data_IF_268150067308
#
_entry.id   IF_268150067308
#
_cell.length_a   1.000
_cell.length_b   1.000
_cell.length_c   1.000
_cell.angle_alpha   90.00
_cell.angle_beta   90.00
_cell.angle_gamma   90.00
#
_symmetry.space_group_name_H-M   'P 1'
#
loop_
_entity.id
_entity.type
_entity.pdbx_description
1 polymer ?
#
# COMPACT_ATOMS: atom_id res chain seq x y z
N UNK A 1 7.09 -59.38 -38.75
CA UNK A 1 7.54 -58.12 -38.67
C UNK A 1 6.80 -56.87 -38.11
N UNK A 2 7.62 -56.53 -36.53
CA UNK A 2 6.58 -55.88 -35.95
C UNK A 2 5.36 -55.35 -35.27
N UNK A 3 4.78 -55.89 -34.59
CA UNK A 3 3.96 -55.44 -33.55
C UNK A 3 4.56 -54.49 -32.58
N UNK A 4 4.40 -53.73 -32.62
CA UNK A 4 4.65 -52.63 -31.62
C UNK A 4 3.94 -51.69 -30.73
N UNK A 5 2.38 -51.81 -30.75
CA UNK A 5 1.23 -51.02 -29.87
C UNK A 5 2.46 -50.78 -28.23
N UNK A 6 2.87 -49.55 -27.84
CA UNK A 6 2.41 -48.58 -26.69
C UNK A 6 1.78 -47.64 -26.86
N UNK A 7 0.89 -47.31 -26.59
CA UNK A 7 -0.40 -46.31 -26.13
C UNK A 7 0.91 -45.34 -25.14
N UNK A 8 0.46 -44.33 -25.63
CA UNK A 8 1.31 -42.81 -24.94
C UNK A 8 0.11 -42.73 -24.02
N UNK A 9 -0.06 -43.34 -22.76
CA UNK A 9 -0.96 -42.94 -21.31
C UNK A 9 -0.90 -41.40 -21.33
N UNK A 10 -1.53 -40.31 -21.75
CA UNK A 10 -2.10 -39.20 -21.39
C UNK A 10 -2.51 -39.12 -19.95
N UNK A 11 -1.16 -38.51 -19.24
CA UNK A 11 -1.65 -38.47 -17.34
C UNK A 11 -2.39 -36.92 -17.58
N UNK A 12 -3.55 -36.85 -17.92
CA UNK A 12 -4.33 -35.97 -17.24
C UNK A 12 -4.54 -35.68 -16.00
N UNK A 13 -2.94 -34.96 -15.06
CA UNK A 13 -3.43 -34.92 -13.98
C UNK A 13 -4.38 -33.63 -14.11
N UNK A 14 -5.54 -34.57 -13.83
CA UNK A 14 -7.08 -33.98 -12.85
C UNK A 14 -6.11 -33.73 -11.88
N UNK A 15 -5.78 -32.52 -11.35
CA UNK A 15 -5.53 -31.91 -10.08
C UNK A 15 -6.91 -31.61 -9.57
N UNK A 16 -7.68 -31.94 -8.77
CA UNK A 16 -8.61 -32.06 -8.01
C UNK A 16 -8.05 -31.08 -6.99
N UNK A 17 -7.36 -29.91 -7.47
CA UNK A 17 -7.19 -28.90 -6.73
C UNK A 17 -8.12 -28.95 -5.78
N UNK A 18 -7.67 -29.01 -4.06
CA UNK A 18 -8.38 -28.64 -3.09
C UNK A 18 -8.99 -27.17 -3.42
N UNK A 19 -10.65 -26.82 -3.15
CA UNK A 19 -11.61 -25.86 -3.42
C UNK A 19 -10.89 -24.98 -1.94
N UNK A 20 -10.08 -25.58 -1.16
CA UNK A 20 -9.67 -25.05 0.12
C UNK A 20 -8.68 -24.01 0.15
N UNK A 21 -8.42 -22.53 0.35
CA UNK A 21 -7.58 -21.88 0.13
C UNK A 21 -5.86 -22.46 0.92
N UNK A 22 -5.42 -22.42 -0.10
CA UNK A 22 -4.16 -22.51 0.43
C UNK A 22 -3.41 -21.44 1.28
N UNK A 23 -2.61 -21.36 1.95
CA UNK A 23 -1.33 -20.16 2.23
C UNK A 23 -0.82 -19.55 1.20
N UNK A 24 0.18 -20.42 0.18
CA UNK A 24 0.18 -20.18 -0.99
C UNK A 24 -0.40 -19.12 -1.49
N UNK A 25 -1.76 -19.47 -1.93
CA UNK A 25 -2.58 -18.94 -2.57
C UNK A 25 -2.97 -17.68 -2.02
N UNK A 26 -2.99 -17.81 -0.66
CA UNK A 26 -3.42 -16.45 -0.45
C UNK A 26 -2.56 -15.73 -0.27
N UNK A 27 -1.24 -15.88 0.03
CA UNK A 27 0.26 -14.98 0.25
C UNK A 27 0.55 -13.92 -1.36
N UNK A 28 0.05 -15.34 -2.38
CA UNK A 28 0.04 -14.72 -3.68
C UNK A 28 -0.91 -13.60 -3.97
N UNK A 29 -2.26 -13.59 -3.47
CA UNK A 29 -3.72 -12.71 -4.03
C UNK A 29 -3.29 -11.71 -2.84
N UNK A 30 -2.58 -11.56 -2.06
CA UNK A 30 -2.24 -10.38 -1.15
C UNK A 30 -1.17 -9.84 -1.58
N UNK A 31 -0.07 -10.16 -2.01
CA UNK A 31 1.28 -9.37 -2.21
C UNK A 31 0.92 -9.02 -4.00
N UNK A 32 -0.22 -9.58 -4.72
CA UNK A 32 -0.44 -8.82 -5.84
C UNK A 32 -0.83 -7.52 -5.66
N UNK A 33 -1.40 -7.30 -4.23
CA UNK A 33 -1.71 -5.37 -3.56
C UNK A 33 -1.20 -4.77 -3.66
N UNK A 34 0.62 -4.94 -3.37
CA UNK A 34 1.89 -4.84 -2.76
C UNK A 34 3.12 -4.32 -3.89
N UNK A 35 3.99 -3.31 -3.95
CA UNK A 35 4.05 -2.38 -2.92
C UNK A 35 2.65 -1.38 -3.18
N UNK A 36 2.04 -1.08 -1.40
CA UNK A 36 1.65 0.17 -1.78
C UNK A 36 1.68 1.44 -0.79
N UNK A 37 1.60 2.58 -1.80
CA UNK A 37 2.63 3.60 -1.42
C UNK A 37 1.85 4.19 -0.58
N UNK A 38 2.34 4.68 0.25
CA UNK A 38 1.81 5.62 1.27
C UNK A 38 2.19 7.72 1.20
N UNK A 39 1.71 7.91 0.92
CA UNK A 39 1.23 9.28 0.39
C UNK A 39 1.24 10.47 1.78
N UNK A 40 1.12 11.92 1.44
CA UNK A 40 0.82 13.09 2.13
C UNK A 40 0.86 14.44 1.49
N UNK A 41 0.09 14.66 1.74
CA UNK A 41 -0.31 16.03 1.14
C UNK A 41 -0.02 17.01 2.11
N UNK A 42 0.74 18.35 1.20
CA UNK A 42 1.26 19.06 1.51
C UNK A 42 0.84 20.91 1.41
N UNK A 43 0.07 21.36 1.47
CA UNK A 43 -0.51 22.63 1.40
C UNK A 43 0.66 24.03 1.26
N UNK A 44 1.21 23.97 0.10
CA UNK A 44 2.50 24.71 -0.15
C UNK A 44 1.99 26.12 0.41
N UNK A 45 0.68 27.08 0.46
CA UNK A 45 0.23 28.31 0.40
C UNK A 45 -0.08 28.35 2.25
N UNK A 46 -0.14 27.05 2.86
CA UNK A 46 -0.71 27.18 4.28
C UNK A 46 0.45 27.32 5.34
N UNK A 47 0.36 28.68 5.99
CA UNK A 47 1.10 28.95 6.90
C UNK A 47 1.71 27.23 8.52
N UNK A 48 0.39 27.38 8.45
CA UNK A 48 0.37 26.21 9.47
C UNK A 48 1.03 24.68 9.05
N UNK A 49 1.06 24.40 7.63
CA UNK A 49 1.68 23.16 7.00
C UNK A 49 3.69 23.83 6.98
N UNK A 50 3.81 25.32 6.25
CA UNK A 50 4.86 25.53 6.77
C UNK A 50 5.34 25.47 8.06
N UNK A 51 4.55 25.88 9.29
CA UNK A 51 5.01 26.14 10.47
C UNK A 51 5.43 23.95 10.66
N UNK A 52 4.98 23.27 10.72
CA UNK A 52 5.15 21.88 10.29
C UNK A 52 6.67 21.33 9.86
N UNK A 53 6.91 21.68 8.49
CA UNK A 53 8.08 21.90 7.74
C UNK A 53 9.39 22.09 8.70
N UNK A 54 9.10 23.68 9.43
CA UNK A 54 10.34 24.65 10.02
C UNK A 54 10.33 23.05 10.95
N UNK A 55 9.59 22.62 11.89
CA UNK A 55 9.81 21.82 12.63
C UNK A 55 10.43 20.33 12.83
N UNK A 56 10.67 20.00 11.33
CA UNK A 56 11.12 19.24 10.44
C UNK A 56 13.21 19.43 10.30
N UNK A 57 13.77 18.35 9.81
CA UNK A 57 15.45 19.06 9.49
C UNK A 57 15.07 18.58 7.77
N UNK A 58 14.02 19.11 6.70
CA UNK A 58 13.79 19.28 5.61
C UNK A 58 14.52 20.42 4.98
N UNK A 59 14.01 22.05 5.19
CA UNK A 59 15.07 22.90 4.84
C UNK A 59 16.26 22.88 5.29
N UNK A 60 16.74 22.41 6.32
CA UNK A 60 17.78 22.30 6.55
C UNK A 60 19.10 21.37 5.69
N UNK A 61 18.27 19.99 5.40
CA UNK A 61 18.56 19.12 4.95
C UNK A 61 18.74 19.09 2.99
N UNK A 62 17.90 20.63 2.28
CA UNK A 62 17.61 21.12 1.47
C UNK A 62 17.03 20.43 0.77
N UNK A 63 15.73 19.77 1.03
CA UNK A 63 14.44 19.29 0.22
C UNK A 63 13.73 20.51 0.24
N UNK A 64 13.37 21.36 1.16
CA UNK A 64 12.50 22.16 1.07
C UNK A 64 13.30 23.93 1.38
N UNK A 65 12.94 24.56 0.75
CA UNK A 65 12.68 26.13 1.16
C UNK A 65 11.86 26.38 1.87
N UNK A 66 11.47 27.48 3.21
CA UNK A 66 10.07 27.32 3.52
C UNK A 66 10.38 29.67 4.07
N UNK A 67 9.64 29.92 3.87
CA UNK A 67 9.44 31.40 3.43
C UNK A 67 8.83 31.82 4.61
N UNK A 68 10.21 31.97 5.87
CA UNK A 68 9.68 32.57 7.03
C UNK A 68 8.92 33.74 7.51
N UNK A 69 8.48 34.88 6.86
CA UNK A 69 8.05 35.78 6.88
C UNK A 69 7.22 35.95 5.74
N UNK A 70 5.74 35.96 5.83
CA UNK A 70 5.25 36.20 4.76
C UNK A 70 4.20 37.57 5.15
N UNK A 71 4.19 39.14 4.06
CA UNK A 71 3.21 39.37 3.76
C UNK A 71 1.92 39.60 3.37
N UNK A 72 0.95 40.57 3.94
CA UNK A 72 -0.09 40.34 3.81
C UNK A 72 -0.28 40.59 1.93
N UNK A 73 -0.10 41.07 1.24
CA UNK A 73 0.13 41.03 0.12
C UNK A 73 0.46 39.08 -1.00
N UNK A 74 1.13 38.63 0.28
CA UNK A 74 1.62 36.89 -0.36
C UNK A 74 0.45 36.14 -0.06
N UNK A 75 -0.53 36.40 1.16
CA UNK A 75 -1.53 35.45 1.47
C UNK A 75 -2.19 34.86 0.25
N UNK A 76 -1.87 33.65 0.43
CA UNK A 76 -2.56 32.06 -0.19
C UNK A 76 -1.48 32.03 -1.78
N UNK A 77 -0.43 32.91 -1.61
CA UNK A 77 0.92 32.44 -2.46
C UNK A 77 1.32 31.21 -2.03
N UNK A 78 2.13 30.09 -2.46
CA UNK A 78 3.17 29.06 -2.03
C UNK A 78 4.08 29.82 -1.12
N UNK A 79 4.44 29.24 0.24
CA UNK A 79 5.28 29.73 0.84
C UNK A 79 6.43 28.83 1.31
N UNK A 80 6.49 27.31 0.66
CA UNK A 80 7.17 26.01 0.61
C UNK A 80 7.19 26.18 -0.54
N UNK A 81 8.16 25.85 -0.61
CA UNK A 81 9.22 25.40 -2.55
C UNK A 81 10.03 24.39 -2.11
N UNK A 82 9.68 23.25 -2.87
CA UNK A 82 10.46 22.06 -3.13
C UNK A 82 11.53 22.18 -3.94
N UNK A 83 12.60 21.89 -3.67
CA UNK A 83 14.05 21.66 -4.48
C UNK A 83 14.21 20.13 -5.16
N UNK A 84 14.94 20.25 -6.00
CA UNK A 84 15.64 19.66 -6.51
C UNK A 84 15.92 17.91 -6.33
N UNK A 85 16.27 18.03 -5.09
CA UNK A 85 16.64 17.21 -4.11
C UNK A 85 15.27 15.68 -3.72
N UNK A 86 14.13 17.14 -3.56
CA UNK A 86 13.14 16.18 -3.18
C UNK A 86 12.16 15.95 -4.58
N UNK A 87 12.63 15.94 -5.73
CA UNK A 87 11.94 15.15 -6.86
C UNK A 87 11.77 13.87 -6.61
N UNK A 88 12.57 13.23 -6.14
CA UNK A 88 12.51 11.49 -6.34
C UNK A 88 11.27 11.24 -5.22
N UNK A 89 10.75 11.97 -4.31
CA UNK A 89 9.62 11.83 -3.55
C UNK A 89 8.36 12.51 -3.78
N UNK A 90 8.20 13.61 -4.97
CA UNK A 90 7.23 14.20 -5.43
C UNK A 90 6.26 13.05 -6.41
N UNK A 91 5.22 12.79 -5.46
CA UNK A 91 4.02 12.38 -6.68
C UNK A 91 3.34 13.34 -7.84
N UNK A 92 2.86 12.89 -8.53
CA UNK A 92 2.25 13.28 -9.52
C UNK A 92 0.93 14.30 -8.72
N UNK A 93 0.28 15.41 -8.61
CA UNK A 93 -0.11 16.30 -8.75
C UNK A 93 -1.43 16.60 -9.53
N UNK A 94 -2.84 16.56 -9.06
CA UNK A 94 -3.60 16.79 -10.60
C UNK A 94 -3.64 18.17 -11.01
N UNK A 95 -4.25 19.24 -11.64
CA UNK A 95 -4.35 20.38 -12.09
C UNK A 95 -5.08 21.03 -11.05
N UNK A 96 -6.24 20.54 -10.46
CA UNK A 96 -7.64 20.24 -9.38
C UNK A 96 -6.63 20.94 -8.37
N UNK A 97 -5.33 19.98 -7.68
CA UNK A 97 -4.81 20.13 -6.73
C UNK A 97 -3.40 21.43 -6.79
N UNK A 98 -3.21 21.44 -7.84
CA UNK A 98 -2.09 22.58 -7.94
C UNK A 98 -2.63 24.22 -8.08
N UNK A 99 -3.80 24.12 -8.25
CA UNK A 99 -4.79 25.20 -7.97
C UNK A 99 -5.10 25.79 -6.53
N UNK A 100 -4.79 24.59 -5.58
CA UNK A 100 -4.95 24.75 -3.99
C UNK A 100 -3.59 24.76 -3.87
N UNK A 101 -2.33 24.78 -4.72
CA UNK A 101 -0.98 24.94 -3.82
C UNK A 101 -0.71 23.30 -2.99
N UNK A 102 -1.50 22.48 -4.16
CA UNK A 102 -1.14 21.35 -2.89
C UNK A 102 -0.32 20.87 -3.62
N UNK A 103 1.06 19.87 -2.75
CA UNK A 103 1.93 19.00 -3.41
C UNK A 103 1.43 17.51 -2.99
N UNK A 104 1.40 16.50 -3.54
CA UNK A 104 2.12 15.35 -3.03
C UNK A 104 3.08 14.45 -2.65
N UNK A 105 3.53 13.95 -1.32
CA UNK A 105 5.05 13.35 -1.37
C UNK A 105 4.45 11.83 -0.51
N UNK A 106 5.19 11.00 -1.61
CA UNK A 106 5.76 9.95 -1.40
C UNK A 106 6.34 9.56 0.31
N UNK A 107 6.03 8.98 1.28
CA UNK A 107 6.30 8.89 2.71
C UNK A 107 6.84 7.94 2.68
N UNK A 108 6.51 6.53 2.14
CA UNK A 108 7.25 5.27 2.19
C UNK A 108 6.58 4.01 1.15
N UNK A 109 6.67 3.04 1.62
CA UNK A 109 6.01 1.74 0.81
C UNK A 109 5.92 1.09 1.98
N UNK A 110 4.69 0.33 1.72
CA UNK A 110 4.09 -1.23 2.50
C UNK A 110 4.51 -2.26 1.29
N UNK A 111 4.97 -3.06 2.02
CA UNK A 111 5.40 -4.60 1.26
C UNK A 111 4.53 -5.69 2.04
N UNK A 112 4.37 -6.19 1.17
CA UNK A 112 3.66 -7.83 2.04
C UNK A 112 5.32 -8.74 2.54
N UNK A 113 4.92 -9.07 3.78
CA UNK A 113 5.91 -9.53 4.25
C UNK A 113 5.94 -11.03 4.86
N UNK A 114 4.85 -11.83 5.46
CA UNK A 114 4.20 -12.97 5.59
C UNK A 114 2.76 -13.09 6.20
N UNK A 115 2.31 -14.56 5.99
CA UNK A 115 1.30 -14.93 6.20
C UNK A 115 1.83 -15.14 7.74
N UNK A 116 0.55 -14.81 8.80
CA UNK A 116 1.13 -15.07 10.54
C UNK A 116 0.08 -16.38 10.51
N UNK A 117 -1.32 -16.45 10.26
CA UNK A 117 -2.67 -16.83 10.64
C UNK A 117 -3.60 -16.97 9.37
N UNK A 118 -4.17 -18.09 9.58
CA UNK A 118 -5.39 -18.18 8.52
C UNK A 118 -6.09 -19.18 9.46
N UNK A 119 -7.25 -19.24 8.93
CA UNK A 119 -8.43 -19.71 9.66
C UNK A 119 -9.77 -20.40 8.39
N UNK A 120 -10.15 -21.54 8.41
CA UNK A 120 -11.20 -21.31 7.07
C UNK A 120 -12.29 -21.40 8.11
N UNK A 121 -13.38 -20.96 7.20
CA UNK A 121 -15.23 -20.70 7.87
C UNK A 121 -16.34 -21.38 6.26
N UNK A 122 -17.19 -21.25 7.38
CA UNK A 122 -18.63 -21.72 6.15
C UNK A 122 -18.35 -22.86 5.43
N UNK A 123 -17.60 -24.20 6.21
CA UNK A 123 -17.16 -25.33 5.25
C UNK A 123 -15.99 -25.22 4.05
N UNK A 124 -15.32 -24.00 4.46
CA UNK A 124 -13.81 -23.99 3.81
C UNK A 124 -14.00 -22.99 3.10
N UNK A 125 -15.61 -22.60 2.61
CA UNK A 125 -15.60 -21.60 1.56
C UNK A 125 -15.45 -19.95 1.82
N UNK A 126 -15.10 -19.89 3.09
CA UNK A 126 -14.54 -17.97 3.33
C UNK A 126 -13.42 -18.58 4.12
N UNK A 127 -12.61 -17.21 4.45
CA UNK A 127 -11.25 -17.57 5.34
C UNK A 127 -11.07 -16.21 5.37
N UNK A 128 -10.16 -16.08 6.87
CA UNK A 128 -9.54 -15.14 7.62
C UNK A 128 -8.37 -15.68 7.26
N UNK A 129 -7.39 -14.19 6.49
CA UNK A 129 -5.77 -14.60 6.64
C UNK A 129 -5.27 -13.42 7.51
N UNK A 130 -4.63 -13.67 8.24
CA UNK A 130 -3.95 -12.83 9.10
C UNK A 130 -2.27 -12.45 8.48
N UNK A 131 -1.33 -11.35 8.08
CA UNK A 131 -0.43 -10.90 7.51
C UNK A 131 0.49 -9.68 8.12
N UNK A 132 1.40 -10.05 7.93
CA UNK A 132 2.51 -8.97 8.28
C UNK A 132 2.73 -7.80 7.13
N UNK A 133 2.65 -6.89 7.26
CA UNK A 133 3.73 -5.99 6.41
C UNK A 133 4.98 -4.96 6.90
N UNK A 134 5.60 -4.94 6.43
CA UNK A 134 7.29 -4.26 6.01
C UNK A 134 7.17 -2.64 5.73
N UNK A 135 7.74 -1.52 6.42
CA UNK A 135 7.75 -0.25 5.34
C UNK A 135 9.30 -0.31 4.10
N UNK A 136 8.95 0.14 3.91
CA UNK A 136 10.51 -0.03 2.27
C UNK A 136 10.59 1.69 2.03
N UNK A 137 11.69 2.06 1.60
CA UNK A 137 11.95 3.36 0.92
C UNK A 137 11.10 4.36 2.13
N UNK A 138 11.69 4.42 3.07
CA UNK A 138 10.99 5.41 4.10
C UNK A 138 11.69 6.83 3.57
N UNK A 139 10.87 7.96 3.36
CA UNK A 139 11.75 9.05 2.82
C UNK A 139 11.68 9.93 4.49
N UNK A 140 12.46 11.26 3.70
CA UNK A 140 12.50 12.00 4.87
C UNK A 140 11.44 13.16 5.05
N UNK A 141 10.08 12.65 4.78
CA UNK A 141 9.15 13.25 4.77
C UNK A 141 8.06 12.70 5.51
N UNK A 142 8.94 11.99 6.19
CA UNK A 142 7.69 10.93 7.17
C UNK A 142 7.35 11.98 8.67
N UNK A 143 8.47 12.98 9.01
CA UNK A 143 8.46 13.62 10.21
C UNK A 143 7.03 14.48 10.08
N UNK A 144 6.43 15.15 8.91
CA UNK A 144 5.91 15.85 8.71
C UNK A 144 4.09 15.33 9.04
N UNK A 145 4.18 13.73 8.99
CA UNK A 145 2.82 13.20 8.44
C UNK A 145 2.58 12.65 10.40
N UNK A 146 1.63 12.34 10.15
CA UNK A 146 0.75 11.47 11.35
C UNK A 146 1.42 9.58 10.99
N UNK A 147 1.93 9.32 10.30
CA UNK A 147 2.84 8.05 9.61
C UNK A 147 3.66 7.66 11.36
N UNK A 148 3.32 6.70 11.72
CA UNK A 148 4.46 6.06 12.62
C UNK A 148 4.94 4.54 12.12
N UNK A 149 6.17 5.09 11.85
CA UNK A 149 7.20 3.46 11.17
C UNK A 149 7.13 2.54 12.17
N UNK A 150 6.31 1.69 12.28
CA UNK A 150 6.41 0.31 12.61
C UNK A 150 7.60 -0.87 12.47
N UNK A 151 8.29 -1.77 12.84
CA UNK A 151 8.86 -2.64 12.53
C UNK A 151 8.24 -3.22 11.66
N UNK A 152 7.01 -4.10 12.03
CA UNK A 152 5.75 -4.81 11.54
C UNK A 152 4.38 -4.22 12.06
N UNK A 153 3.72 -4.24 10.26
CA UNK A 153 2.40 -4.05 10.77
C UNK A 153 1.27 -5.08 10.03
N UNK A 154 0.37 -5.38 11.19
CA UNK A 154 -0.54 -6.71 11.64
C UNK A 154 -1.37 -5.94 10.35
N UNK A 155 -1.99 -6.91 9.83
CA UNK A 155 -3.38 -6.85 8.54
C UNK A 155 -4.06 -8.13 8.74
N UNK A 156 -5.40 -8.28 8.32
CA UNK A 156 -5.93 -9.21 8.21
C UNK A 156 -6.91 -8.62 6.50
N UNK A 157 -7.23 -9.87 5.64
CA UNK A 157 -7.58 -10.10 4.75
C UNK A 157 -8.16 -11.21 4.61
N UNK A 158 -9.85 -10.59 4.13
CA UNK A 158 -11.54 -11.45 4.06
C UNK A 158 -11.14 -12.48 2.92
N UNK A 159 -11.05 -13.45 2.61
CA UNK A 159 -11.36 -14.32 1.37
C UNK A 159 -12.67 -14.96 1.03
N UNK A 160 -13.32 -15.50 0.05
CA UNK A 160 -14.53 -15.92 -0.36
C UNK A 160 -14.31 -16.78 -1.32
N UNK A 161 -14.46 -18.38 -1.75
CA UNK A 161 -14.41 -18.73 -2.66
C UNK A 161 -15.90 -18.28 -3.68
N UNK A 162 -15.50 -18.09 -4.91
CA UNK A 162 -16.44 -17.96 -6.00
C UNK A 162 -16.36 -19.13 -7.18
N UNK A 163 -17.36 -19.05 -7.84
CA UNK A 163 -16.92 -20.29 -8.95
C UNK A 163 -15.56 -20.28 -10.05
N UNK A 164 -15.19 -19.01 -9.95
CA UNK A 164 -13.75 -18.56 -10.75
C UNK A 164 -12.49 -18.77 -9.37
N UNK A 165 -12.78 -18.96 -8.11
CA UNK A 165 -12.05 -19.01 -7.54
C UNK A 165 -11.88 -18.44 -5.95
N UNK A 166 -10.81 -18.01 -5.45
CA UNK A 166 -10.47 -17.39 -4.24
C UNK A 166 -10.50 -16.09 -4.81
N UNK A 167 -11.24 -14.67 -3.78
CA UNK A 167 -10.98 -13.78 -3.99
C UNK A 167 -10.91 -13.10 -2.60
N UNK A 168 -10.47 -11.36 -2.88
CA UNK A 168 -10.19 -11.49 -1.32
C UNK A 168 -11.39 -10.10 -1.19
N UNK A 169 -12.00 -10.28 -0.36
CA UNK A 169 -13.41 -9.10 -0.06
C UNK A 169 -13.37 -8.29 0.66
N UNK A 170 -13.34 -6.91 0.13
CA UNK A 170 -13.08 -5.55 0.34
C UNK A 170 -14.19 -5.49 1.54
N UNK A 171 -14.94 -5.52 1.61
CA UNK A 171 -16.14 -4.99 2.23
C UNK A 171 -16.90 -6.65 3.20
N UNK A 172 -16.30 -6.99 4.09
CA UNK A 172 -16.94 -8.69 4.66
C UNK A 172 -18.12 -8.41 5.57
N UNK A 173 -18.81 -9.64 5.10
CA UNK A 173 -20.03 -9.59 5.68
C UNK A 173 -20.17 -10.13 6.82
N UNK A 174 -21.39 -10.24 7.74
CA UNK A 174 -21.24 -10.85 9.17
C UNK A 174 -21.01 -12.03 9.40
N UNK A 175 -20.50 -13.04 8.25
CA UNK A 175 -20.43 -14.35 8.19
C UNK A 175 -18.99 -14.55 8.24
N UNK A 176 -18.29 -13.32 8.18
CA UNK A 176 -16.87 -13.47 8.79
C UNK A 176 -16.37 -12.80 10.33
N UNK A 177 -17.98 -12.50 11.00
CA UNK A 177 -17.64 -11.94 12.13
C UNK A 177 -18.41 -13.14 13.40
N UNK A 178 -19.20 -13.80 12.95
CA UNK A 178 -19.44 -14.99 13.90
C UNK A 178 -19.05 -16.07 13.90
N UNK A 179 -18.32 -16.53 15.05
CA UNK A 179 -17.86 -17.55 14.85
C UNK A 179 -18.92 -19.02 15.55
#
# INVERSE_FOLDING_TARGET
>A
MKALSILVLGLFLVSCGSKKLSREKAAELIQARYPYTIDWNIYTANPEEAAKLIDTDLEKEGFVTVKHKVSYEELGSPIVTFTDKSKPFLLETSEKDKKIHMQRVKLAEQHFDAITGMRLLKNDTKAIVEYTLVYKNVSPFVPISTLKIEPKLNRKAYFALYDDGWRIVEQPDLDFMIE
#
